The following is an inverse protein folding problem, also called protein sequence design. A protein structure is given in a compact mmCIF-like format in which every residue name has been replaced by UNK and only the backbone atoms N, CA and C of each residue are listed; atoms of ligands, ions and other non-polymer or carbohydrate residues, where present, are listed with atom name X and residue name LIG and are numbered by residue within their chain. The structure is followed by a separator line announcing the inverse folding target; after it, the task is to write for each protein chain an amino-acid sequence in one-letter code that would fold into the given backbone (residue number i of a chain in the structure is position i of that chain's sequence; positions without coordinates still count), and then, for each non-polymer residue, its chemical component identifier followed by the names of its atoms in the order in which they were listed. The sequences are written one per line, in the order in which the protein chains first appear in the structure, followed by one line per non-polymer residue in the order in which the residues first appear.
data_IF_938357941731
#
_entry.id   IF_938357941731
#
_cell.length_a   1.000
_cell.length_b   1.000
_cell.length_c   1.000
_cell.angle_alpha   90.00
_cell.angle_beta   90.00
_cell.angle_gamma   90.00
#
_symmetry.space_group_name_H-M   'P 1'
#
loop_
_entity.id
_entity.type
_entity.pdbx_description
1 polymer ?
#
# COMPACT_ATOMS: atom_id res chain seq x y z
N UNK A 1 2.21 1.98 -0.53
CA UNK A 1 0.91 0.53 0.16
C UNK A 1 0.80 1.65 1.39
N UNK A 2 -1.00 2.19 1.12
CA UNK A 2 -1.67 2.76 2.43
C UNK A 2 -1.94 1.99 3.37
N UNK A 3 -1.07 1.87 4.35
CA UNK A 3 -1.35 1.13 5.78
C UNK A 3 -1.92 2.02 6.68
N UNK A 4 -3.09 2.14 7.36
CA UNK A 4 -3.73 2.58 8.75
C UNK A 4 -5.27 2.43 8.39
N UNK A 5 -5.58 2.01 8.47
CA UNK A 5 -7.23 1.38 9.07
C UNK A 5 -7.55 -0.41 9.34
N UNK A 6 -8.21 -0.27 10.17
CA UNK A 6 -8.86 -1.55 10.82
C UNK A 6 -9.61 -2.25 9.84
N UNK A 7 -10.27 -2.00 8.83
CA UNK A 7 -10.90 -2.09 7.79
C UNK A 7 -9.86 -3.02 6.15
N UNK A 8 -9.00 -2.60 6.62
CA UNK A 8 -7.90 -3.15 4.95
C UNK A 8 -7.53 -4.60 4.96
N UNK A 9 -8.18 -5.56 4.82
CA UNK A 9 -8.29 -7.27 5.06
C UNK A 9 -6.43 -7.47 4.60
N UNK A 10 -6.47 -6.95 3.00
CA UNK A 10 -5.20 -7.29 2.20
C UNK A 10 -4.55 -5.85 1.70
N UNK A 11 -3.35 -5.82 1.06
CA UNK A 11 -2.89 -4.82 0.27
C UNK A 11 -3.58 -5.06 -1.15
N UNK A 12 -3.78 -3.49 -1.13
CA UNK A 12 -4.66 -3.20 -2.73
C UNK A 12 -3.45 -2.40 -3.55
N UNK A 13 -3.19 -2.78 -4.54
CA UNK A 13 -2.31 -1.65 -5.54
C UNK A 13 -2.82 -0.48 -6.06
N UNK A 14 -2.45 0.77 -5.22
CA UNK A 14 -2.83 1.98 -5.49
C UNK A 14 -2.36 2.61 -6.77
N UNK A 15 -1.19 2.32 -7.38
CA UNK A 15 -0.67 2.23 -8.77
C UNK A 15 -0.19 1.26 -9.29
N UNK A 16 -0.81 0.98 -11.06
CA UNK A 16 0.20 0.07 -11.51
C UNK A 16 0.95 0.60 -12.63
N UNK A 17 1.95 -0.43 -12.91
CA UNK A 17 2.81 -0.46 -13.99
C UNK A 17 2.49 -1.34 -14.60
N UNK A 18 2.23 -1.22 -16.27
CA UNK A 18 1.86 -2.10 -16.98
C UNK A 18 2.08 -1.67 -18.36
N UNK A 19 3.32 -2.34 -18.83
CA UNK A 19 3.45 -2.26 -20.01
C UNK A 19 4.42 -0.36 -20.06
N UNK A 20 4.86 -0.57 -18.82
CA UNK A 20 5.38 1.20 -18.77
C UNK A 20 4.42 1.97 -18.65
N UNK A 21 3.08 1.92 -18.60
CA UNK A 21 2.02 2.70 -18.59
C UNK A 21 1.80 2.95 -17.12
N UNK A 22 1.34 4.18 -16.54
CA UNK A 22 1.10 4.32 -15.23
C UNK A 22 -0.37 4.34 -14.90
N UNK A 23 -1.14 3.55 -14.30
CA UNK A 23 -2.91 3.84 -13.92
C UNK A 23 -2.84 3.83 -12.96
N UNK A 24 -3.84 4.57 -12.42
CA UNK A 24 -4.07 4.74 -11.09
C UNK A 24 -5.67 3.56 -10.65
N UNK A 25 -5.33 2.97 -9.54
CA UNK A 25 -6.80 2.13 -9.27
C UNK A 25 -7.86 2.57 -8.78
N UNK A 26 -8.72 2.65 -9.32
CA UNK A 26 -10.13 3.58 -9.02
C UNK A 26 -10.65 3.34 -7.35
N UNK A 27 -10.23 1.95 -7.21
CA UNK A 27 -10.56 1.45 -5.93
C UNK A 27 -10.11 1.90 -5.00
N UNK A 28 -9.01 1.46 -4.85
CA UNK A 28 -7.81 2.11 -4.00
C UNK A 28 -8.33 3.84 -3.86
N UNK A 29 -8.37 4.70 -4.83
CA UNK A 29 -9.06 5.98 -4.45
C UNK A 29 -10.31 5.98 -3.86
N UNK A 30 -11.22 5.41 -3.90
CA UNK A 30 -12.26 5.15 -2.89
C UNK A 30 -12.17 4.90 -1.62
N UNK A 31 -11.30 3.54 -1.52
CA UNK A 31 -10.83 3.97 -0.06
C UNK A 31 -10.26 4.43 0.71
N UNK A 32 -8.92 5.43 -0.25
CA UNK A 32 -8.63 6.47 0.75
C UNK A 32 -9.60 8.18 0.64
N UNK A 33 -10.31 8.16 0.58
CA UNK A 33 -11.19 9.03 0.12
C UNK A 33 -12.50 8.98 1.58
N UNK A 34 -12.23 7.51 1.65
CA UNK A 34 -13.21 7.22 3.33
C UNK A 34 -12.86 7.46 4.19
N UNK A 35 -11.33 7.67 4.30
CA UNK A 35 -10.36 7.68 5.42
C UNK A 35 -10.81 9.63 5.89
N UNK A 36 -11.11 9.42 6.79
CA UNK A 36 -10.89 11.14 7.33
C UNK A 36 -10.67 11.30 8.85
N UNK A 37 -9.22 10.48 8.90
CA UNK A 37 -8.72 10.51 10.55
C UNK A 37 -7.37 11.09 9.20
N UNK A 38 -6.64 12.23 10.12
CA UNK A 38 -5.18 12.10 10.08
C UNK A 38 -4.33 10.69 9.68
N UNK A 39 -3.76 10.68 8.43
CA UNK A 39 -3.00 9.37 8.47
C UNK A 39 -1.52 9.35 8.18
N UNK A 40 -0.68 8.58 8.96
CA UNK A 40 1.02 8.80 8.48
C UNK A 40 1.00 7.57 7.11
N UNK A 41 1.73 8.35 6.47
CA UNK A 41 2.50 7.68 4.90
C UNK A 41 4.27 7.00 5.00
N UNK A 42 4.24 5.80 5.23
CA UNK A 42 5.16 5.14 5.02
C UNK A 42 5.49 4.52 3.24
N UNK A 43 6.18 5.16 2.81
CA UNK A 43 6.99 4.42 1.47
C UNK A 43 7.90 3.79 1.42
N UNK A 44 8.36 2.91 1.16
CA UNK A 44 9.62 1.80 0.98
C UNK A 44 10.01 1.62 -0.62
N UNK A 45 11.37 2.16 -0.60
CA UNK A 45 11.81 1.85 -2.22
C UNK A 45 13.14 1.17 -2.67
N UNK A 46 13.31 1.11 -3.55
CA UNK A 46 14.60 -0.56 -3.47
C UNK A 46 14.32 -1.37 -4.57
N UNK A 47 15.63 -1.58 -4.69
CA UNK A 47 16.17 -2.97 -5.89
C UNK A 47 15.28 -3.81 -5.64
N UNK A 48 14.53 -4.59 -6.79
CA UNK A 48 13.97 -5.56 -6.93
C UNK A 48 14.28 -7.27 -5.92
N UNK A 49 13.64 -7.45 -5.23
CA UNK A 49 13.98 -8.92 -4.39
C UNK A 49 14.69 -8.36 -3.12
N UNK A 50 14.81 -7.21 -2.43
CA UNK A 50 15.59 -6.58 -1.28
C UNK A 50 14.74 -7.24 -0.18
N UNK A 51 13.69 -7.45 -0.17
CA UNK A 51 12.83 -7.79 1.05
C UNK A 51 12.01 -6.54 1.45
N UNK A 52 11.98 -5.72 0.77
CA UNK A 52 10.79 -4.79 0.95
C UNK A 52 9.16 -4.97 1.49
N UNK A 53 8.93 -5.94 0.74
CA UNK A 53 7.95 -6.86 1.76
C UNK A 53 7.56 -7.21 2.82
N UNK A 54 8.58 -7.92 3.00
CA UNK A 54 8.67 -8.27 4.23
C UNK A 54 8.93 -7.33 5.52
N UNK A 55 9.78 -5.86 5.24
CA UNK A 55 9.60 -4.80 5.72
C UNK A 55 8.06 -4.33 5.99
N UNK A 56 7.25 -4.04 5.03
CA UNK A 56 6.17 -3.75 4.76
C UNK A 56 5.01 -4.72 6.19
N UNK A 57 5.40 -6.19 5.72
CA UNK A 57 4.45 -7.05 6.71
C UNK A 57 4.85 -6.22 8.45
N UNK A 58 6.08 -6.45 8.54
CA UNK A 58 6.73 -6.71 10.07
C UNK A 58 5.97 -4.61 10.32
N UNK A 59 5.95 -4.03 9.87
CA UNK A 59 5.30 -2.52 9.73
C UNK A 59 3.81 -2.75 10.22
N UNK A 60 3.03 -3.48 9.36
CA UNK A 60 1.56 -3.87 9.73
C UNK A 60 1.17 -4.78 11.12
N UNK A 61 2.43 -5.09 11.49
CA UNK A 61 2.21 -6.34 12.87
C UNK A 61 1.80 -7.71 12.21
N UNK A 62 1.92 -7.84 10.88
CA UNK A 62 1.77 -9.60 10.41
C UNK A 62 3.22 -10.33 10.20
N UNK A 63 3.74 -10.45 11.47
CA UNK A 63 4.78 -10.92 11.52
C UNK A 63 4.49 -12.57 11.45
N UNK A 64 4.10 -13.29 10.76
CA UNK A 64 4.19 -14.82 10.49
C UNK A 64 5.61 -15.67 9.86
#
# INVERSE_FOLDING_TARGET
VVMASETMKAPMCLVENKNKQLSVNPSAIQILNNISQPVVVVGIVGMYRTGKSYLMNCLAGQNH
#
